data_IF_983304826418
#
_entry.id   IF_983304826418
#
_cell.length_a   1.000
_cell.length_b   1.000
_cell.length_c   1.000
_cell.angle_alpha   90.00
_cell.angle_beta   90.00
_cell.angle_gamma   90.00
#
_symmetry.space_group_name_H-M   'P 1'
#
loop_
_entity.id
_entity.type
_entity.pdbx_description
1 polymer ?
#
# COMPACT_ATOMS: atom_id res chain seq x y z
N UNK A 1 2.12 7.26 -4.57
CA UNK A 1 3.18 7.54 -6.24
C UNK A 1 2.76 6.31 -6.79
N UNK A 2 2.76 5.11 -6.89
CA UNK A 2 2.30 4.49 -7.62
C UNK A 2 1.42 4.38 -8.62
N UNK A 3 0.12 4.94 -8.38
CA UNK A 3 -0.89 5.22 -8.84
C UNK A 3 -0.71 6.15 -9.96
N UNK A 4 -0.02 7.20 -8.89
CA UNK A 4 -0.10 8.46 -10.58
C UNK A 4 1.03 8.21 -11.26
N UNK A 5 2.03 7.60 -11.22
CA UNK A 5 2.83 6.89 -12.06
C UNK A 5 2.13 6.20 -12.96
N UNK A 6 1.28 4.85 -12.36
CA UNK A 6 0.51 4.33 -13.54
C UNK A 6 -0.31 5.66 -14.59
N UNK A 7 -0.97 6.23 -14.05
CA UNK A 7 -1.93 6.51 -14.75
C UNK A 7 -0.88 8.29 -15.90
N UNK A 8 0.42 8.28 -15.60
CA UNK A 8 1.34 8.99 -16.32
C UNK A 8 1.73 7.66 -17.55
N UNK A 9 1.45 6.46 -17.37
CA UNK A 9 1.49 5.08 -18.03
C UNK A 9 3.15 4.77 -17.69
N UNK A 10 3.41 5.03 -16.76
CA UNK A 10 5.02 4.58 -16.49
C UNK A 10 4.59 3.69 -15.27
N UNK A 11 5.29 2.48 -15.67
CA UNK A 11 4.95 1.10 -15.05
C UNK A 11 6.29 0.43 -14.97
N UNK A 12 7.76 0.89 -14.77
CA UNK A 12 8.97 0.01 -14.15
C UNK A 12 9.78 0.60 -12.96
N UNK A 13 8.48 1.21 -12.47
CA UNK A 13 9.28 1.72 -10.82
C UNK A 13 9.80 0.51 -10.13
N UNK A 14 10.82 0.67 -9.13
CA UNK A 14 11.19 0.33 -8.96
C UNK A 14 11.73 0.74 -7.29
N UNK A 15 12.24 0.21 -5.95
CA UNK A 15 11.77 0.70 -4.09
C UNK A 15 10.86 1.53 -4.22
N UNK A 16 9.45 1.13 -4.42
CA UNK A 16 8.72 1.88 -4.07
C UNK A 16 7.51 0.83 -2.84
N UNK A 17 7.57 0.98 -1.51
CA UNK A 17 6.76 0.28 -1.06
C UNK A 17 5.13 0.37 -0.84
N UNK A 18 4.59 1.00 -1.75
CA UNK A 18 3.29 1.07 -2.21
C UNK A 18 3.36 0.56 -3.48
N UNK A 19 1.86 0.24 -4.21
CA UNK A 19 1.55 -0.67 -5.24
C UNK A 19 0.33 0.72 -5.94
N UNK A 20 0.00 0.53 -7.07
CA UNK A 20 -1.19 1.66 -8.00
C UNK A 20 -2.35 0.63 -7.17
N UNK A 21 -2.77 1.51 -7.03
CA UNK A 21 -4.52 1.74 -6.27
C UNK A 21 -5.60 1.59 -6.98
N UNK A 22 -5.14 1.56 -8.18
CA UNK A 22 -6.25 1.61 -9.52
C UNK A 22 -6.51 0.06 -9.84
N UNK A 23 -5.66 -0.68 -9.25
CA UNK A 23 -6.08 -2.00 -9.49
C UNK A 23 -6.98 -2.79 -8.38
N UNK A 24 -7.26 -1.30 -7.12
CA UNK A 24 -8.94 -2.04 -6.27
C UNK A 24 -9.80 -1.10 -6.50
N UNK A 25 -9.55 0.23 -6.77
CA UNK A 25 -10.60 0.42 -7.73
C UNK A 25 -11.49 -0.10 -8.96
N UNK A 26 -10.95 -0.93 -9.70
CA UNK A 26 -11.27 -1.62 -10.84
C UNK A 26 -12.31 -3.17 -10.53
N UNK A 27 -11.51 -3.51 -8.94
CA UNK A 27 -11.85 -4.24 -8.30
C UNK A 27 -10.59 -5.68 -8.41
N UNK A 28 -9.91 -5.49 -9.16
CA UNK A 28 -9.05 -6.50 -9.94
C UNK A 28 -8.22 -7.29 -9.04
N UNK A 29 -7.76 -6.56 -7.83
CA UNK A 29 -7.39 -7.25 -6.39
C UNK A 29 -8.22 -6.95 -5.11
N UNK A 30 -8.51 -7.39 -4.27
CA UNK A 30 -9.48 -7.34 -3.07
C UNK A 30 -8.80 -6.27 -2.12
N UNK A 31 -7.42 -6.57 -2.00
CA UNK A 31 -6.14 -5.82 -0.96
C UNK A 31 -4.84 -5.23 -2.03
N UNK A 32 -4.60 -4.30 -1.68
CA UNK A 32 -2.78 -4.05 -2.28
C UNK A 32 -1.85 -4.66 -1.55
N UNK A 33 -2.07 -4.89 -0.23
CA UNK A 33 -1.29 -5.40 0.88
C UNK A 33 -2.55 -5.28 1.94
N UNK A 34 -1.56 -6.96 2.19
CA UNK A 34 -2.35 -7.61 3.50
C UNK A 34 -2.65 -7.01 5.27
N UNK A 35 -1.00 -6.66 4.90
CA UNK A 35 -0.93 -5.22 5.76
C UNK A 35 -0.14 -4.30 5.71
N UNK A 36 -0.80 -3.44 6.86
CA UNK A 36 -0.15 -1.57 6.51
C UNK A 36 0.60 -1.42 7.81
N UNK A 37 1.97 -0.86 7.40
CA UNK A 37 2.75 -0.74 8.88
C UNK A 37 2.66 1.03 8.87
N UNK A 38 2.86 1.62 10.23
CA UNK A 38 2.94 2.90 10.58
C UNK A 38 4.00 3.25 11.06
N UNK A 39 5.17 4.09 11.28
CA UNK A 39 6.00 4.16 12.15
C UNK A 39 6.83 5.66 11.99
N UNK A 40 6.32 6.00 13.34
CA UNK A 40 6.45 7.11 14.03
C UNK A 40 7.68 7.39 15.54
N UNK A 41 9.06 7.53 15.20
CA UNK A 41 10.05 7.90 15.75
C UNK A 41 10.44 6.14 16.29
N UNK A 42 10.02 5.94 18.09
CA UNK A 42 9.98 4.95 18.83
C UNK A 42 8.74 4.01 18.24
N UNK A 43 7.80 4.38 17.68
CA UNK A 43 6.47 3.66 17.84
C UNK A 43 6.37 2.93 16.50
N UNK A 44 5.99 1.36 16.48
CA UNK A 44 5.36 1.21 15.47
C UNK A 44 4.38 0.22 15.59
N UNK A 45 3.56 0.41 14.71
CA UNK A 45 1.86 -0.49 14.66
C UNK A 45 2.03 -1.45 12.98
N UNK A 46 1.52 -2.10 13.09
CA UNK A 46 1.13 -3.16 11.92
C UNK A 46 -0.61 -3.20 12.29
N UNK A 47 -1.60 -3.03 11.13
CA UNK A 47 -2.44 -3.52 10.77
C UNK A 47 -3.54 -3.77 9.66
N UNK A 48 -4.75 -4.91 9.61
CA UNK A 48 -5.24 -5.24 8.58
C UNK A 48 -6.59 -5.30 8.50
N UNK A 49 -7.19 -5.80 7.65
CA UNK A 49 -8.58 -5.47 7.80
C UNK A 49 -9.27 -6.14 9.34
N UNK A 50 -8.71 -7.18 10.12
CA UNK A 50 -9.13 -7.83 11.06
C UNK A 50 -8.69 -7.51 12.85
N UNK A 51 -7.34 -7.19 12.66
CA UNK A 51 -6.72 -6.59 13.76
C UNK A 51 -5.78 -5.76 13.59
N UNK A 52 -5.60 -5.07 14.40
CA UNK A 52 -4.65 -3.80 14.90
C UNK A 52 -3.70 -4.01 15.67
N UNK A 53 -2.04 -4.18 15.46
CA UNK A 53 -1.21 -3.87 16.46
C UNK A 53 0.00 -3.02 16.97
N UNK A 54 0.55 -2.63 17.99
CA UNK A 54 0.77 -1.80 18.04
C UNK A 54 1.89 -1.43 19.70
N UNK A 55 3.24 -1.37 19.59
CA UNK A 55 3.96 -1.03 20.53
C UNK A 55 4.85 0.31 20.60
#
# INVERSE_FOLDING_TARGET
MPTFLAMLGIDDYKNMDGENMWKLVTGQVPSIHDNVYTVFQNFGAIHNLNWHYFQ
#
